data_IF_415236044664
#
_entry.id   IF_415236044664
#
_cell.length_a   1.000
_cell.length_b   1.000
_cell.length_c   1.000
_cell.angle_alpha   90.00
_cell.angle_beta   90.00
_cell.angle_gamma   90.00
#
_symmetry.space_group_name_H-M   'P 1'
#
loop_
_entity.id
_entity.type
_entity.pdbx_description
1 polymer ?
#
# COMPACT_ATOMS: atom_id res chain seq x y z
N UNK A 1 -7.64 -31.94 32.50
CA UNK A 1 -6.94 -30.53 32.34
C UNK A 1 -6.26 -30.54 30.78
N UNK A 2 -6.96 -29.25 30.17
CA UNK A 2 -6.25 -28.33 29.12
C UNK A 2 -5.42 -27.83 29.18
N UNK A 3 -4.86 -28.31 28.11
CA UNK A 3 -3.27 -27.83 27.61
C UNK A 3 -3.46 -28.12 26.05
N UNK A 4 -4.26 -26.79 25.60
CA UNK A 4 -4.21 -26.64 24.27
C UNK A 4 -3.04 -25.28 24.33
N UNK A 5 -1.51 -26.05 23.73
CA UNK A 5 -0.53 -24.98 23.35
C UNK A 5 -1.46 -23.95 22.37
N UNK A 6 -1.10 -22.90 22.71
CA UNK A 6 -1.35 -21.56 21.61
C UNK A 6 -0.38 -22.21 20.59
N UNK A 7 -0.81 -22.59 19.07
CA UNK A 7 -0.13 -21.78 18.22
C UNK A 7 -0.22 -20.49 18.14
N UNK A 8 1.23 -20.60 18.50
CA UNK A 8 1.95 -18.96 17.96
C UNK A 8 1.58 -18.77 17.04
N UNK A 9 0.81 -17.56 16.38
CA UNK A 9 0.50 -18.12 14.66
C UNK A 9 1.78 -16.71 14.53
N UNK A 10 2.43 -17.61 13.69
CA UNK A 10 3.98 -16.97 13.21
C UNK A 10 3.49 -15.79 12.45
N UNK A 11 3.72 -14.97 13.18
CA UNK A 11 4.02 -13.42 12.58
C UNK A 11 4.48 -13.80 11.23
N UNK A 12 3.26 -13.04 10.37
CA UNK A 12 3.71 -13.47 8.24
C UNK A 12 4.77 -12.14 8.37
N UNK A 13 6.07 -12.55 8.59
CA UNK A 13 7.35 -11.50 9.00
C UNK A 13 7.70 -11.59 7.58
N UNK A 14 7.09 -11.23 6.67
CA UNK A 14 7.69 -11.29 5.10
C UNK A 14 9.02 -10.94 5.34
N UNK A 15 10.39 -11.40 4.86
CA UNK A 15 11.43 -10.95 5.00
C UNK A 15 11.45 -9.66 3.52
N UNK A 16 11.41 -8.52 3.88
CA UNK A 16 11.42 -7.51 3.11
C UNK A 16 12.97 -7.31 3.13
N UNK A 17 13.89 -7.15 2.00
CA UNK A 17 14.87 -6.26 2.02
C UNK A 17 14.61 -4.70 2.32
N UNK A 18 15.20 -4.34 3.04
CA UNK A 18 15.26 -3.18 2.92
C UNK A 18 15.95 -2.20 2.37
N UNK A 19 15.05 -2.04 0.80
CA UNK A 19 16.11 -1.66 -0.04
C UNK A 19 15.17 0.38 -0.22
N UNK A 20 16.67 1.01 0.07
CA UNK A 20 17.23 2.12 -0.72
C UNK A 20 15.26 3.15 -0.62
N UNK A 21 15.28 4.18 -1.50
CA UNK A 21 14.71 5.36 -1.71
C UNK A 21 13.16 4.82 -1.99
N UNK A 22 12.02 4.64 -0.71
CA UNK A 22 11.11 3.84 -1.29
C UNK A 22 10.65 2.51 -2.34
N UNK A 23 11.48 1.32 -2.01
CA UNK A 23 11.05 0.63 -3.31
C UNK A 23 10.04 0.06 -3.11
N UNK A 24 8.81 -0.09 -2.32
CA UNK A 24 7.14 -0.21 -1.73
C UNK A 24 6.15 0.29 -2.86
N UNK A 25 6.51 1.45 -3.74
CA UNK A 25 5.88 2.54 -4.19
C UNK A 25 6.96 2.20 -5.70
N UNK A 26 6.33 1.16 -6.43
CA UNK A 26 7.24 0.57 -7.65
C UNK A 26 6.16 1.04 -8.64
N UNK A 27 6.41 1.65 -9.76
CA UNK A 27 5.31 2.25 -11.33
C UNK A 27 4.20 0.65 -11.48
N UNK A 28 5.00 -0.32 -11.84
CA UNK A 28 4.14 -1.68 -11.50
C UNK A 28 2.94 -1.10 -10.58
N UNK A 29 3.37 -0.96 -9.27
CA UNK A 29 2.27 -0.74 -8.44
C UNK A 29 1.10 0.32 -8.65
N UNK A 30 1.59 1.23 -8.55
CA UNK A 30 1.06 2.73 -9.40
C UNK A 30 0.38 2.53 -10.29
N UNK A 31 0.83 1.61 -11.70
CA UNK A 31 -0.33 1.42 -12.83
C UNK A 31 -1.61 0.41 -12.36
N UNK A 32 -1.16 -0.43 -11.58
CA UNK A 32 -2.48 -1.67 -10.61
C UNK A 32 -3.24 -0.73 -10.29
N UNK A 33 -3.04 -0.14 -9.58
CA UNK A 33 -3.69 1.01 -8.70
C UNK A 33 -4.44 1.45 -9.60
N UNK A 34 -3.95 2.21 -10.37
CA UNK A 34 -4.24 3.46 -11.64
C UNK A 34 -5.83 2.27 -12.49
N UNK A 35 -5.09 1.32 -12.87
CA UNK A 35 -5.99 0.26 -13.51
C UNK A 35 -7.39 0.08 -12.76
N UNK A 36 -7.11 -0.09 -11.54
CA UNK A 36 -8.52 -0.73 -10.42
C UNK A 36 -9.13 0.94 -10.40
N UNK A 37 -9.04 2.03 -9.96
CA UNK A 37 -9.50 3.08 -9.87
C UNK A 37 -10.13 3.43 -11.14
N UNK A 38 -9.64 3.63 -12.27
CA UNK A 38 -10.48 3.40 -13.43
C UNK A 38 -11.82 2.46 -13.84
N UNK A 39 -11.25 1.23 -13.03
CA UNK A 39 -12.70 0.17 -13.07
C UNK A 39 -13.56 0.65 -11.98
N UNK A 40 -13.58 1.71 -11.15
CA UNK A 40 -14.61 2.15 -10.31
C UNK A 40 -14.84 3.53 -11.07
N UNK A 41 -14.55 3.91 -12.18
CA UNK A 41 -15.10 4.86 -12.53
C UNK A 41 -14.26 6.62 -12.53
N UNK A 42 -13.36 6.14 -11.91
CA UNK A 42 -12.30 7.62 -11.91
C UNK A 42 -11.37 7.81 -13.25
N UNK A 43 -10.92 9.03 -13.77
CA UNK A 43 -10.26 9.47 -15.26
C UNK A 43 -9.33 8.59 -15.03
N UNK A 44 -8.87 8.32 -16.42
CA UNK A 44 -7.75 8.08 -16.49
C UNK A 44 -6.90 9.01 -15.93
N UNK A 45 -5.56 8.35 -15.83
CA UNK A 45 -4.00 9.63 -15.57
C UNK A 45 -2.92 9.79 -16.77
N UNK A 46 -3.81 10.44 -17.99
CA UNK A 46 -3.38 10.93 -19.12
C UNK A 46 -2.51 11.49 -19.08
N UNK A 47 -2.42 12.32 -17.97
CA UNK A 47 -1.39 13.45 -17.66
C UNK A 47 0.04 13.14 -16.94
N UNK A 48 1.18 13.51 -16.69
CA UNK A 48 1.69 12.78 -15.94
C UNK A 48 1.50 13.97 -14.33
N UNK A 49 0.49 15.18 -14.20
CA UNK A 49 0.47 15.65 -13.08
C UNK A 49 -0.55 14.63 -12.31
N UNK A 50 -1.51 13.86 -12.89
CA UNK A 50 -2.67 13.16 -11.91
C UNK A 50 -2.03 12.31 -11.45
N UNK A 51 -1.16 11.26 -12.18
CA UNK A 51 0.20 10.07 -11.72
C UNK A 51 0.86 10.57 -10.57
N UNK A 52 1.08 11.65 -10.06
CA UNK A 52 1.79 12.31 -9.38
C UNK A 52 1.19 12.72 -8.03
N UNK A 53 0.07 13.11 -8.15
CA UNK A 53 -1.26 13.09 -7.59
C UNK A 53 -1.65 11.99 -6.54
N UNK A 54 -1.45 10.49 -7.55
CA UNK A 54 -1.87 9.44 -7.26
C UNK A 54 -1.17 9.04 -6.32
N UNK A 55 0.01 8.84 -6.89
CA UNK A 55 1.49 8.61 -5.92
C UNK A 55 1.19 9.23 -4.31
N UNK A 56 1.36 10.48 -4.68
CA UNK A 56 1.38 11.73 -3.28
C UNK A 56 0.26 11.06 -2.41
N UNK A 57 -1.13 10.99 -2.88
CA UNK A 57 -2.26 10.31 -2.09
C UNK A 57 -1.89 8.92 -1.70
N UNK A 58 -1.16 7.99 -1.93
CA UNK A 58 -0.88 6.66 -1.84
C UNK A 58 -0.10 6.65 -0.73
N UNK A 59 0.83 7.21 -0.96
CA UNK A 59 2.16 7.56 -0.01
C UNK A 59 1.38 8.35 1.41
N UNK A 60 0.62 9.07 1.39
CA UNK A 60 0.07 9.46 2.49
C UNK A 60 -1.32 8.65 2.52
N UNK A 61 -2.00 7.88 2.05
CA UNK A 61 -2.87 6.50 2.59
C UNK A 61 -1.85 5.64 3.18
N UNK A 62 -0.76 5.29 2.96
CA UNK A 62 -0.33 4.14 3.28
C UNK A 62 0.73 4.35 4.51
N UNK A 63 1.10 5.86 4.80
CA UNK A 63 2.40 5.85 5.38
C UNK A 63 1.47 7.48 6.77
N UNK A 64 0.74 7.83 6.12
CA UNK A 64 0.35 8.58 7.78
C UNK A 64 -0.46 7.30 8.71
N UNK A 65 -0.06 7.81 9.44
CA UNK A 65 -0.62 7.03 10.59
C UNK A 65 -2.25 6.92 10.86
N UNK A 66 -3.42 6.86 10.68
CA UNK A 66 -4.31 6.95 10.87
C UNK A 66 -4.46 7.12 12.65
N UNK A 67 -3.76 7.54 13.17
CA UNK A 67 -4.03 7.63 14.84
C UNK A 67 -4.58 8.77 15.11
N UNK A 68 -5.04 9.96 14.88
CA UNK A 68 -5.65 10.51 15.27
C UNK A 68 -6.78 11.06 14.56
N UNK A 69 -8.17 10.48 14.59
CA UNK A 69 -9.32 10.69 14.42
C UNK A 69 -10.20 9.92 15.05
N UNK A 70 -10.18 10.16 16.48
CA UNK A 70 -10.98 10.32 17.71
C UNK A 70 -11.22 12.09 18.64
#
# INVERSE_FOLDING_TARGET
MSGTAHRSGAERSYPLPHAGPDARLTEPLVNSVAAVLVGYGYPRLDVSADRTALESALVAFLYNPLEKRI
#
